data_IF_375412153345
#
_entry.id   IF_375412153345
#
_cell.length_a   1.000
_cell.length_b   1.000
_cell.length_c   1.000
_cell.angle_alpha   90.00
_cell.angle_beta   90.00
_cell.angle_gamma   90.00
#
_symmetry.space_group_name_H-M   'P 1'
#
loop_
_entity.id
_entity.type
_entity.pdbx_description
1 polymer ?
#
# COMPACT_ATOMS: atom_id res chain seq x y z
N UNK A 1 -10.75 -8.93 -4.81
CA UNK A 1 -11.32 -7.76 -6.07
C UNK A 1 -11.07 -6.66 -5.23
N UNK A 2 -10.40 -5.62 -5.98
CA UNK A 2 -10.20 -4.21 -5.78
C UNK A 2 -12.20 -3.34 -5.54
N UNK A 3 -11.85 -2.40 -4.68
CA UNK A 3 -13.32 -1.52 -4.49
C UNK A 3 -12.64 -0.48 -5.61
N UNK A 4 -13.38 -0.04 -6.56
CA UNK A 4 -13.35 0.92 -7.27
C UNK A 4 -13.00 0.94 -9.08
N UNK A 5 -12.33 -0.48 -8.78
CA UNK A 5 -11.89 -1.20 -10.26
C UNK A 5 -12.20 -2.42 -10.54
N UNK A 6 -12.43 -3.16 -9.89
CA UNK A 6 -12.58 -5.27 -10.30
C UNK A 6 -13.89 -4.87 -11.03
N UNK A 7 -14.13 -5.65 -11.46
CA UNK A 7 -15.94 -6.16 -12.39
C UNK A 7 -16.62 -6.46 -10.79
N UNK A 8 -17.79 -5.88 -10.34
CA UNK A 8 -18.64 -6.06 -9.92
C UNK A 8 -18.13 -5.89 -8.35
N UNK A 9 -17.40 -4.56 -8.54
CA UNK A 9 -16.64 -3.62 -7.20
C UNK A 9 -16.74 -2.22 -7.18
N UNK A 10 -16.70 -1.92 -8.62
CA UNK A 10 -16.73 -0.56 -9.30
C UNK A 10 -17.72 0.55 -8.42
N UNK A 11 -18.75 0.18 -7.76
CA UNK A 11 -19.60 0.96 -7.04
C UNK A 11 -19.30 0.52 -5.06
N UNK A 12 -18.61 0.18 -4.97
CA UNK A 12 -17.86 -0.23 -3.81
C UNK A 12 -16.53 0.63 -3.55
N UNK A 13 -16.01 1.08 -2.02
CA UNK A 13 -15.03 1.39 -1.53
C UNK A 13 -14.57 1.19 -0.05
N UNK A 14 -14.50 -0.45 -0.12
CA UNK A 14 -13.72 -0.63 1.16
C UNK A 14 -12.65 -0.87 0.88
N UNK A 15 -11.70 -0.99 2.25
CA UNK A 15 -10.33 -0.53 1.85
C UNK A 15 -9.33 0.50 1.17
N UNK A 16 -10.82 1.82 1.21
CA UNK A 16 -10.40 2.75 0.82
C UNK A 16 -10.77 4.05 2.33
N UNK A 17 -9.39 5.39 2.40
CA UNK A 17 -9.74 5.72 3.39
C UNK A 17 -8.76 6.85 3.13
N UNK A 18 -9.00 7.73 3.83
CA UNK A 18 -8.32 9.90 4.23
C UNK A 18 -7.99 9.69 5.34
N UNK A 19 -6.89 10.33 6.12
CA UNK A 19 -6.78 10.82 7.06
C UNK A 19 -5.80 12.12 6.82
N UNK A 20 -6.27 13.33 7.76
CA UNK A 20 -5.52 14.26 7.63
C UNK A 20 -4.22 14.19 8.70
N UNK A 21 -3.15 14.84 8.05
CA UNK A 21 -1.78 14.23 9.50
C UNK A 21 -2.08 15.08 10.60
N UNK A 22 -1.51 14.72 11.45
CA UNK A 22 -1.22 15.36 12.86
C UNK A 22 0.29 16.28 12.30
N UNK A 23 0.27 17.20 13.55
CA UNK A 23 0.76 18.11 13.78
C UNK A 23 2.52 17.69 13.57
N UNK A 24 2.85 15.68 13.85
CA UNK A 24 3.52 15.47 13.74
C UNK A 24 4.38 14.97 12.24
N UNK A 25 3.10 14.97 11.32
CA UNK A 25 2.94 14.59 10.05
C UNK A 25 2.58 12.59 10.15
N UNK A 26 1.53 12.31 11.04
CA UNK A 26 1.63 10.81 11.51
C UNK A 26 0.24 11.12 10.76
N UNK A 27 -0.40 10.07 10.17
CA UNK A 27 -1.55 9.44 9.98
C UNK A 27 -1.45 7.67 10.20
N UNK A 28 -2.82 7.33 10.58
CA UNK A 28 -3.15 6.08 11.16
C UNK A 28 -4.52 5.51 10.22
N UNK A 29 -4.31 4.55 10.02
CA UNK A 29 -5.58 3.57 9.22
C UNK A 29 -5.22 1.94 9.79
N UNK A 30 -7.06 1.44 10.27
CA UNK A 30 -7.05 0.14 10.48
C UNK A 30 -7.54 -0.45 9.29
N UNK A 31 -7.20 -1.64 9.25
CA UNK A 31 -7.15 -2.21 7.59
C UNK A 31 -6.97 -3.70 7.62
N UNK A 32 -6.74 -4.38 7.05
CA UNK A 32 -6.68 -6.48 6.78
C UNK A 32 -5.16 -6.08 6.11
N UNK A 33 -4.23 -7.19 6.54
CA UNK A 33 -3.47 -7.02 5.30
C UNK A 33 -3.78 -7.41 4.31
N UNK A 34 -3.38 -7.03 2.97
CA UNK A 34 -3.56 -7.12 1.85
C UNK A 34 -3.27 -8.84 1.15
N UNK A 35 -4.41 -8.90 0.45
CA UNK A 35 -3.66 -10.32 -0.39
C UNK A 35 -3.06 -10.00 -1.44
N UNK A 36 -2.04 -10.93 -1.89
CA UNK A 36 -1.31 -10.96 -3.01
C UNK A 36 -1.88 -11.54 -4.70
N UNK A 37 -2.20 -10.16 -5.27
CA UNK A 37 -2.73 -10.56 -6.50
C UNK A 37 -1.44 -10.75 -7.53
N UNK A 38 -1.69 -11.66 -8.45
CA UNK A 38 -0.59 -12.03 -9.72
C UNK A 38 0.16 -10.90 -10.00
N UNK A 39 1.81 -11.25 -10.18
CA UNK A 39 2.57 -10.30 -10.69
C UNK A 39 2.83 -9.12 -9.93
N UNK A 40 2.11 -8.66 -8.50
CA UNK A 40 2.75 -7.45 -7.62
C UNK A 40 2.59 -8.05 -5.75
N UNK A 41 3.87 -7.59 -5.84
CA UNK A 41 4.18 -7.68 -4.47
C UNK A 41 3.14 -7.36 -3.42
N UNK A 42 2.75 -7.81 -2.25
CA UNK A 42 1.67 -7.59 -1.52
C UNK A 42 1.86 -6.06 -0.66
N UNK A 43 1.07 -5.08 -1.06
CA UNK A 43 1.52 -3.60 -1.10
C UNK A 43 -0.01 -3.05 -0.30
N UNK A 44 0.33 -1.77 0.37
CA UNK A 44 -0.80 -0.73 0.76
C UNK A 44 -0.65 0.37 -0.57
N UNK A 45 -1.25 1.12 -1.57
CA UNK A 45 -1.05 1.91 -2.33
C UNK A 45 -1.33 3.30 -1.35
N UNK A 46 -0.91 4.26 -1.65
CA UNK A 46 -0.85 5.91 -1.11
C UNK A 46 -0.48 6.92 -1.81
N UNK A 47 -1.38 7.74 -1.81
CA UNK A 47 -0.98 8.90 -2.19
C UNK A 47 -1.54 10.04 -1.14
N UNK A 48 -0.31 11.38 -1.73
CA UNK A 48 -0.62 12.29 -0.82
C UNK A 48 -1.59 13.67 -1.39
N UNK A 49 -2.26 14.41 -0.59
CA UNK A 49 -2.69 15.33 -0.91
C UNK A 49 -2.23 16.70 -0.48
N UNK A 50 -2.01 18.21 -0.87
CA UNK A 50 -2.08 19.31 0.06
C UNK A 50 -2.99 19.56 0.70
N UNK A 51 -4.11 19.28 0.39
CA UNK A 51 -5.63 19.33 1.43
C UNK A 51 -6.21 18.85 1.10
N UNK A 52 -7.71 18.33 1.95
CA UNK A 52 -8.76 17.63 1.52
C UNK A 52 -9.64 18.23 0.53
N UNK A 53 -9.22 19.10 0.01
CA UNK A 53 -10.66 19.89 -1.16
C UNK A 53 -10.02 19.10 -2.62
N UNK A 54 -8.39 18.74 -2.56
CA UNK A 54 -8.16 17.81 -3.61
C UNK A 54 -7.75 16.51 -3.73
N UNK A 55 -7.96 15.73 -2.72
CA UNK A 55 -8.37 14.55 -2.52
C UNK A 55 -9.28 13.81 -3.77
N UNK A 56 -10.05 14.58 -4.26
CA UNK A 56 -10.70 13.90 -5.69
C UNK A 56 -10.39 14.01 -6.74
N UNK A 57 -9.13 14.27 -7.01
CA UNK A 57 -8.31 14.95 -8.05
C UNK A 57 -7.04 14.06 -8.05
N UNK A 58 -6.70 12.89 -8.73
CA UNK A 58 -5.38 12.10 -8.62
C UNK A 58 -4.21 13.24 -9.43
N UNK A 59 -4.68 14.72 -10.23
CA UNK A 59 -3.29 15.35 -10.45
C UNK A 59 -2.85 16.19 -9.37
N UNK A 60 -3.63 16.17 -8.51
CA UNK A 60 -3.61 17.35 -7.47
C UNK A 60 -2.70 16.27 -6.59
N UNK A 61 -2.29 14.98 -6.56
CA UNK A 61 -1.04 14.67 -5.34
C UNK A 61 -0.29 14.97 -5.40
N UNK A 62 0.65 15.53 -4.55
CA UNK A 62 2.15 15.32 -4.37
C UNK A 62 2.74 14.70 -4.38
N UNK A 63 2.60 13.47 -3.88
CA UNK A 63 3.32 12.12 -3.54
C UNK A 63 2.33 10.69 -4.26
N UNK A 64 2.55 9.91 -4.77
CA UNK A 64 2.09 8.68 -4.98
C UNK A 64 3.39 7.56 -4.66
N UNK A 65 3.20 6.51 -3.72
CA UNK A 65 3.86 5.81 -3.66
C UNK A 65 2.94 4.32 -2.39
N UNK A 66 3.72 2.95 -2.70
CA UNK A 66 3.12 1.99 -2.26
C UNK A 66 4.09 1.61 -0.70
N UNK A 67 3.07 1.36 0.23
CA UNK A 67 4.01 0.46 1.25
C UNK A 67 4.12 -1.25 0.80
N UNK A 68 5.19 -1.61 0.77
CA UNK A 68 5.91 -2.93 0.65
C UNK A 68 5.30 -3.72 1.91
N UNK A 69 5.32 -4.76 2.19
CA UNK A 69 4.61 -5.90 3.46
C UNK A 69 5.65 -6.44 3.33
N UNK A 70 6.73 -6.95 4.01
CA UNK A 70 7.78 -7.82 4.47
C UNK A 70 6.87 -9.20 4.53
N UNK A 71 8.08 -10.41 3.70
CA UNK A 71 7.34 -11.47 3.15
C UNK A 71 7.21 -12.56 4.12
N UNK A 72 7.98 -13.05 5.59
CA UNK A 72 7.76 -13.11 6.55
C UNK A 72 6.41 -12.78 7.46
N UNK A 73 5.73 -11.87 7.31
CA UNK A 73 4.70 -10.79 7.73
C UNK A 73 3.57 -11.84 6.74
N UNK A 74 3.66 -11.56 5.52
CA UNK A 74 2.40 -12.03 4.50
C UNK A 74 2.80 -13.61 4.48
N UNK A 75 3.62 -14.43 4.27
CA UNK A 75 3.68 -15.86 4.33
C UNK A 75 2.62 -16.30 5.37
N UNK A 76 2.89 -15.51 6.98
CA UNK A 76 2.56 -15.95 8.12
C UNK A 76 0.97 -15.73 7.90
N UNK A 77 0.64 -14.77 7.82
CA UNK A 77 -0.83 -14.53 7.43
C UNK A 77 -1.82 -15.13 6.34
N UNK A 78 -0.67 -15.57 4.93
CA UNK A 78 -1.43 -16.15 4.11
C UNK A 78 -1.51 -17.65 4.21
N UNK A 79 -0.99 -17.91 5.37
CA UNK A 79 -1.34 -19.72 5.81
C UNK A 79 -2.72 -19.81 6.84
N UNK A 80 -3.31 -18.36 6.59
CA UNK A 80 -4.49 -18.61 7.34
C UNK A 80 -5.92 -18.81 6.46
N UNK A 81 -6.93 -18.73 6.67
CA UNK A 81 -8.27 -19.09 5.51
C UNK A 81 -8.44 -18.07 4.79
N UNK A 82 -8.98 -18.14 3.50
CA UNK A 82 -8.89 -17.13 2.78
C UNK A 82 -7.93 -16.09 2.21
N UNK A 83 -6.73 -16.74 2.19
CA UNK A 83 -5.23 -16.81 1.30
C UNK A 83 -4.96 -17.36 0.48
N UNK A 84 -5.41 -18.46 0.12
CA UNK A 84 -4.58 -19.63 -0.54
C UNK A 84 -4.58 -19.21 -1.88
N UNK A 85 -5.07 -18.03 -2.85
CA UNK A 85 -4.65 -17.84 -3.97
C UNK A 85 -3.73 -17.03 -3.70
N UNK A 86 -3.29 -16.28 -2.63
CA UNK A 86 -2.32 -15.18 -2.52
C UNK A 86 -0.94 -16.16 -1.45
N UNK A 87 -1.01 -16.96 -1.45
CA UNK A 87 0.03 -18.43 -1.18
C UNK A 87 0.82 -18.41 -2.59
N UNK A 88 -0.12 -18.95 -3.48
CA UNK A 88 0.22 -19.17 -4.78
C UNK A 88 1.16 -17.96 -5.57
N UNK A 89 0.16 -16.89 -5.52
CA UNK A 89 0.90 -15.64 -6.07
C UNK A 89 2.11 -15.12 -5.49
N UNK A 90 2.46 -15.30 -4.55
CA UNK A 90 3.65 -14.98 -3.51
C UNK A 90 4.64 -15.78 -3.43
N UNK A 91 4.51 -16.93 -4.30
CA UNK A 91 5.51 -17.86 -4.43
C UNK A 91 6.01 -17.18 -6.24
N UNK A 92 5.01 -16.93 -7.01
CA UNK A 92 5.90 -16.40 -8.47
C UNK A 92 6.32 -14.60 -8.33
N UNK A 93 6.39 -13.95 -7.28
CA UNK A 93 7.07 -12.88 -7.33
C UNK A 93 7.78 -12.18 -6.61
N UNK A 94 9.05 -11.48 -6.64
CA UNK A 94 9.72 -11.17 -5.86
C UNK A 94 9.64 -9.58 -5.12
N UNK A 95 10.44 -8.62 -4.38
CA UNK A 95 10.27 -7.11 -4.92
C UNK A 95 11.78 -7.31 -6.15
N UNK A 96 12.52 -7.91 -6.14
CA UNK A 96 13.45 -7.15 -7.44
C UNK A 96 12.67 -7.00 -8.78
N UNK A 97 11.49 -8.20 -8.59
CA UNK A 97 10.84 -8.52 -10.29
C UNK A 97 9.37 -7.37 -10.20
N UNK A 98 9.55 -7.01 -8.91
CA UNK A 98 7.87 -6.02 -9.01
C UNK A 98 7.72 -4.71 -9.39
N UNK A 99 7.17 -4.05 -10.43
CA UNK A 99 7.30 -3.13 -11.34
C UNK A 99 7.16 -1.75 -10.55
N UNK A 100 7.06 -1.83 -9.35
CA UNK A 100 7.27 -0.41 -8.52
C UNK A 100 8.57 -0.31 -7.71
N UNK A 101 8.59 -1.63 -6.94
CA UNK A 101 9.88 -2.21 -6.30
C UNK A 101 11.34 -2.29 -6.59
N UNK A 102 10.99 -2.49 -7.92
CA UNK A 102 12.38 -3.14 -8.15
C UNK A 102 13.37 -2.46 -8.71
N UNK A 103 13.35 -1.40 -8.82
CA UNK A 103 14.09 -0.23 -8.90
C UNK A 103 15.51 -0.50 -7.98
N UNK A 104 14.58 -0.33 -6.18
CA UNK A 104 15.95 -0.47 -5.05
C UNK A 104 15.57 -1.66 -4.53
N UNK A 105 14.85 -2.78 -4.88
CA UNK A 105 14.31 -4.16 -4.29
C UNK A 105 13.22 -3.44 -3.38
N UNK A 106 12.73 -2.37 -3.14
CA UNK A 106 11.40 -2.02 -2.23
C UNK A 106 12.50 -1.34 -0.94
N UNK A 107 13.28 -1.45 -0.87
CA UNK A 107 14.24 -0.66 0.32
C UNK A 107 13.68 0.60 0.77
N UNK A 108 13.47 1.66 -0.12
CA UNK A 108 12.71 2.84 0.65
C UNK A 108 11.31 2.81 0.77
N UNK A 109 10.73 1.20 0.64
CA UNK A 109 9.34 1.31 0.80
C UNK A 109 8.77 0.16 1.44
N UNK A 110 9.79 -0.59 2.42
CA UNK A 110 9.31 -1.85 2.75
C UNK A 110 9.36 -1.26 4.19
N UNK A 111 8.14 -1.60 5.07
CA UNK A 111 7.65 -1.60 6.15
C UNK A 111 8.58 -2.13 7.23
N UNK A 112 8.39 -1.32 8.22
CA UNK A 112 8.78 -1.80 9.53
C UNK A 112 7.61 -3.04 10.02
N UNK A 113 7.37 -3.92 10.44
CA UNK A 113 6.14 -4.90 11.19
C UNK A 113 6.04 -5.41 12.34
N UNK A 114 5.53 -5.26 13.09
CA UNK A 114 5.18 -5.53 14.63
C UNK A 114 4.08 -5.88 14.80
N UNK A 115 3.94 -7.10 16.08
CA UNK A 115 3.10 -7.80 16.61
C UNK A 115 2.74 -9.18 15.79
N UNK A 116 1.77 -9.89 15.81
CA UNK A 116 1.30 -11.28 15.10
C UNK A 116 0.35 -11.83 14.58
N UNK A 117 0.02 -12.24 14.11
CA UNK A 117 -1.43 -13.17 14.26
C UNK A 117 -2.34 -12.74 14.65
N UNK A 118 -2.10 -13.66 15.94
CA UNK A 118 -3.34 -13.48 16.97
C UNK A 118 -3.52 -11.75 17.81
N UNK A 119 -2.53 -11.30 17.82
CA UNK A 119 -2.57 -9.92 18.58
C UNK A 119 -2.87 -8.76 17.67
N UNK A 120 -2.63 -8.96 16.11
CA UNK A 120 -2.66 -8.38 15.19
C UNK A 120 -1.28 -7.30 15.17
N UNK A 121 -0.90 -6.79 13.72
CA UNK A 121 0.30 -6.12 13.00
C UNK A 121 0.16 -4.78 13.00
N UNK A 122 1.46 -4.47 13.67
CA UNK A 122 1.34 -2.90 13.37
C UNK A 122 2.42 -2.34 12.59
N UNK A 123 2.13 -2.04 11.42
CA UNK A 123 3.24 -1.76 10.01
C UNK A 123 3.28 -0.25 9.81
N UNK A 124 4.33 0.06 9.76
CA UNK A 124 5.23 1.41 9.81
C UNK A 124 6.02 1.77 8.82
N UNK A 125 5.68 2.92 8.05
CA UNK A 125 6.39 3.11 6.77
C UNK A 125 6.64 4.77 7.07
N UNK A 126 8.49 5.51 7.68
CA UNK A 126 8.47 7.06 6.86
C UNK A 126 8.01 6.96 5.50
N UNK A 127 6.86 7.84 5.14
CA UNK A 127 7.39 8.42 3.76
C UNK A 127 7.57 9.84 3.76
N UNK A 128 8.77 10.08 2.97
CA UNK A 128 9.48 11.69 3.20
C UNK A 128 8.88 12.45 1.90
N UNK A 129 7.92 13.48 2.02
CA UNK A 129 7.59 14.17 1.03
C UNK A 129 8.26 15.28 0.92
N UNK A 130 8.47 15.68 -0.56
CA UNK A 130 9.31 17.47 -0.13
C UNK A 130 8.32 18.36 -0.82
N UNK A 131 8.02 19.45 0.00
CA UNK A 131 7.05 20.13 0.15
C UNK A 131 6.75 20.90 -1.80
N UNK A 132 7.86 21.24 -1.81
CA UNK A 132 8.18 21.60 -3.04
C UNK A 132 7.51 21.18 -4.41
N UNK A 133 7.36 19.72 -4.29
CA UNK A 133 6.64 18.58 -5.19
C UNK A 133 5.51 19.79 -5.67
N UNK A 134 5.38 19.79 -7.15
CA UNK A 134 4.54 20.52 -7.97
C UNK A 134 3.19 19.07 -7.73
N UNK A 135 2.34 19.24 -7.67
CA UNK A 135 1.35 18.38 -7.61
C UNK A 135 1.03 17.72 -9.26
N UNK A 136 0.83 17.05 -8.86
CA UNK A 136 0.55 15.91 -10.55
C UNK A 136 1.81 15.20 -10.95
N UNK A 137 2.81 15.83 -10.42
CA UNK A 137 4.29 15.57 -10.66
C UNK A 137 5.06 14.04 -10.01
N UNK A 138 3.94 13.87 -9.18
CA UNK A 138 4.48 12.24 -8.35
C UNK A 138 3.12 10.84 -8.98
N UNK A 139 3.02 11.39 -9.97
CA UNK A 139 2.16 9.98 -10.39
C UNK A 139 2.65 8.66 -10.35
N UNK A 140 1.72 7.45 -10.20
CA UNK A 140 2.44 6.54 -9.81
C UNK A 140 3.35 5.79 -10.74
N UNK A 141 4.34 4.54 -10.17
CA UNK A 141 5.38 5.03 -11.48
C UNK A 141 5.04 3.95 -12.29
N UNK A 142 5.03 3.80 -13.46
CA UNK A 142 5.01 3.40 -14.60
C UNK A 142 4.95 1.68 -14.80
#
# INVERSE_FOLDING_TARGET
RYSLYSPGAEGENYLRGVQVADAAGRVRFTSIVPACYAGRWPHVHLEVYPDTASITDAARAVATSQVALPEDTCRQVYARPGYEQSVANLGDVTLADDTVFGDDGGASQLATVTGDVAAGYTVALPVRIDPATAPGSGGPPR
#
